data_IF_456036656834
#
_entry.id   IF_456036656834
#
_cell.length_a   1.000
_cell.length_b   1.000
_cell.length_c   1.000
_cell.angle_alpha   90.00
_cell.angle_beta   90.00
_cell.angle_gamma   90.00
#
_symmetry.space_group_name_H-M   'P 1'
#
loop_
_entity.id
_entity.type
_entity.pdbx_description
1 polymer ?
#
# COMPACT_ATOMS: atom_id res chain seq x y z
N UNK A 1 -28.45 -38.67 -69.05
CA UNK A 1 -26.75 -39.21 -68.61
C UNK A 1 -26.17 -37.80 -68.64
N UNK A 2 -25.74 -37.45 -67.94
CA UNK A 2 -24.83 -36.01 -67.47
C UNK A 2 -24.59 -34.86 -67.98
N UNK A 3 -24.70 -33.67 -67.02
CA UNK A 3 -24.66 -33.07 -65.66
C UNK A 3 -24.79 -31.63 -65.91
N UNK A 4 -25.44 -31.32 -64.85
CA UNK A 4 -25.67 -30.11 -64.40
C UNK A 4 -24.44 -29.35 -63.62
N UNK A 5 -23.67 -28.00 -64.16
CA UNK A 5 -22.74 -27.59 -63.67
C UNK A 5 -22.80 -25.97 -63.95
N UNK A 6 -23.17 -25.39 -63.16
CA UNK A 6 -23.40 -24.00 -62.96
C UNK A 6 -22.29 -23.92 -61.51
N UNK A 7 -21.51 -23.64 -61.16
CA UNK A 7 -20.82 -23.30 -60.02
C UNK A 7 -21.47 -21.91 -59.61
N UNK A 8 -22.21 -21.10 -58.13
CA UNK A 8 -21.50 -21.02 -56.78
C UNK A 8 -20.85 -19.83 -56.83
N UNK A 9 -22.25 -18.49 -56.51
CA UNK A 9 -22.05 -17.43 -55.64
C UNK A 9 -21.43 -17.46 -54.56
N UNK A 10 -19.98 -17.78 -54.25
CA UNK A 10 -19.62 -17.37 -52.99
C UNK A 10 -19.88 -15.86 -52.74
N UNK A 11 -20.60 -15.42 -51.65
CA UNK A 11 -20.92 -13.98 -51.38
C UNK A 11 -19.93 -14.76 -49.95
N UNK A 12 -18.69 -14.14 -49.95
CA UNK A 12 -17.58 -14.34 -49.10
C UNK A 12 -17.68 -12.98 -47.85
N UNK A 13 -18.53 -13.58 -46.86
CA UNK A 13 -18.62 -12.45 -45.87
C UNK A 13 -17.50 -12.46 -44.60
N UNK A 14 -17.09 -10.98 -45.21
CA UNK A 14 -15.84 -10.28 -44.48
C UNK A 14 -16.88 -9.48 -43.15
N UNK A 15 -17.07 -10.13 -42.25
CA UNK A 15 -17.04 -9.61 -40.72
C UNK A 15 -15.74 -9.01 -40.88
N UNK A 16 -15.32 -7.73 -40.81
CA UNK A 16 -14.32 -7.16 -40.23
C UNK A 16 -14.27 -7.37 -38.45
N UNK A 17 -13.38 -8.15 -38.05
CA UNK A 17 -12.63 -7.89 -36.67
C UNK A 17 -13.40 -7.19 -35.77
N UNK A 18 -14.15 -8.27 -34.59
CA UNK A 18 -13.67 -7.94 -33.05
C UNK A 18 -12.50 -7.23 -32.98
N UNK A 19 -12.28 -5.97 -32.23
CA UNK A 19 -11.91 -5.40 -31.54
C UNK A 19 -11.28 -6.42 -30.19
N UNK A 20 -9.98 -6.82 -30.49
CA UNK A 20 -9.55 -7.41 -29.05
C UNK A 20 -9.32 -6.76 -28.21
N UNK A 21 -10.49 -5.83 -27.50
CA UNK A 21 -9.74 -5.57 -26.40
C UNK A 21 -9.04 -6.40 -25.15
N UNK A 22 -8.24 -6.07 -25.39
CA UNK A 22 -6.61 -6.86 -24.59
C UNK A 22 -7.40 -6.82 -22.72
N UNK A 23 -6.99 -7.63 -22.00
CA UNK A 23 -7.64 -7.51 -20.61
C UNK A 23 -7.41 -6.50 -19.71
N UNK A 24 -8.81 -5.99 -19.61
CA UNK A 24 -9.40 -4.58 -19.11
C UNK A 24 -8.43 -4.50 -17.61
N UNK A 25 -7.91 -3.76 -17.26
CA UNK A 25 -6.84 -3.22 -15.77
C UNK A 25 -8.07 -3.78 -14.83
N UNK A 26 -7.90 -4.48 -13.97
CA UNK A 26 -8.87 -5.25 -12.64
C UNK A 26 -8.05 -4.10 -11.65
N UNK A 27 -8.77 -2.86 -11.24
CA UNK A 27 -8.75 -2.08 -10.49
C UNK A 27 -9.98 -2.70 -9.17
N UNK A 28 -10.21 -3.37 -9.10
CA UNK A 28 -11.21 -4.09 -8.02
C UNK A 28 -10.44 -4.20 -6.40
N UNK A 29 -10.97 -4.01 -5.39
CA UNK A 29 -10.49 -4.39 -4.18
C UNK A 29 -9.67 -5.60 -4.02
N UNK A 30 -9.87 -7.03 -4.61
CA UNK A 30 -8.91 -7.95 -4.79
C UNK A 30 -8.03 -7.74 -5.49
N UNK A 31 -7.66 -7.25 -6.10
CA UNK A 31 -6.43 -6.53 -6.92
C UNK A 31 -5.58 -5.65 -6.38
N UNK A 32 -6.44 -4.74 -5.52
CA UNK A 32 -5.35 -3.97 -4.84
C UNK A 32 -4.67 -5.05 -3.54
N UNK A 33 -5.14 -5.89 -3.25
CA UNK A 33 -4.90 -6.69 -2.15
C UNK A 33 -3.71 -7.83 -3.15
N UNK A 34 -3.81 -8.35 -3.90
CA UNK A 34 -2.64 -9.05 -4.61
C UNK A 34 -1.72 -8.08 -5.10
N UNK A 35 -1.65 -6.74 -5.43
CA UNK A 35 -0.83 -5.85 -5.22
C UNK A 35 0.27 -5.51 -4.10
N UNK A 36 -0.70 -5.42 -2.98
CA UNK A 36 0.01 -5.36 -1.50
C UNK A 36 0.68 -6.52 -1.48
N UNK A 37 0.71 -8.05 -1.84
CA UNK A 37 0.92 -9.02 -1.51
C UNK A 37 2.09 -8.95 -2.48
N UNK A 38 2.25 -8.83 -4.10
CA UNK A 38 3.66 -8.55 -5.11
C UNK A 38 4.52 -7.78 -4.47
N UNK A 39 4.03 -6.56 -3.63
CA UNK A 39 4.96 -5.50 -3.47
C UNK A 39 5.82 -6.00 -2.11
N UNK A 40 5.33 -6.52 -1.36
CA UNK A 40 5.93 -7.22 -0.32
C UNK A 40 6.91 -8.41 -1.13
N UNK A 41 6.46 -9.28 -1.81
CA UNK A 41 6.99 -10.78 -2.60
C UNK A 41 8.47 -10.08 -2.89
N UNK A 42 8.12 -9.10 -3.85
CA UNK A 42 8.92 -8.23 -5.00
C UNK A 42 9.91 -7.44 -3.58
N UNK A 43 10.08 -7.07 -2.69
CA UNK A 43 10.86 -6.33 -1.68
C UNK A 43 10.90 -5.14 -2.23
N UNK A 44 9.61 -4.29 -2.67
CA UNK A 44 9.37 -2.67 -3.53
C UNK A 44 9.00 -2.10 -2.50
N UNK A 45 8.06 -2.41 -1.09
CA UNK A 45 8.01 -1.80 0.03
C UNK A 45 8.45 -2.50 1.20
N UNK A 46 8.47 -2.03 2.18
CA UNK A 46 9.07 -2.36 3.70
C UNK A 46 7.84 -3.22 3.85
N UNK A 47 8.29 -4.62 4.23
CA UNK A 47 6.91 -5.28 5.11
C UNK A 47 6.23 -4.99 5.82
N UNK A 48 6.58 -4.17 7.28
CA UNK A 48 5.75 -3.47 7.98
C UNK A 48 4.90 -2.11 7.21
N UNK A 49 5.58 -1.67 6.44
CA UNK A 49 4.83 -0.18 5.31
C UNK A 49 3.29 -1.30 4.93
N UNK A 50 4.07 -2.57 4.08
CA UNK A 50 2.75 -3.52 3.42
C UNK A 50 1.82 -4.22 4.27
N UNK A 51 2.23 -4.48 5.30
CA UNK A 51 1.30 -4.60 6.49
C UNK A 51 0.30 -3.97 6.95
N UNK A 52 0.72 -2.43 6.90
CA UNK A 52 0.07 -1.22 7.56
C UNK A 52 -0.69 -1.05 6.19
N UNK A 53 -0.86 -1.13 5.30
CA UNK A 53 -1.65 -0.90 4.03
C UNK A 53 -2.21 -2.10 4.02
N UNK A 54 -2.10 -3.40 4.18
CA UNK A 54 -3.24 -4.68 3.95
C UNK A 54 -4.13 -4.22 4.87
N UNK A 55 -3.76 -4.08 6.29
CA UNK A 55 -4.74 -4.01 7.69
C UNK A 55 -4.98 -2.87 7.69
N UNK A 56 -5.19 -1.74 6.79
CA UNK A 56 -5.87 -0.39 6.82
C UNK A 56 -6.97 -0.53 5.14
N UNK A 57 -7.04 -1.01 4.70
CA UNK A 57 -7.45 -1.26 3.38
C UNK A 57 -8.36 -2.65 3.69
N UNK A 58 -8.06 -3.88 4.35
CA UNK A 58 -9.28 -5.14 5.23
C UNK A 58 -10.07 -4.19 5.98
N UNK A 59 -9.71 -3.53 6.82
CA UNK A 59 -10.72 -2.86 7.42
C UNK A 59 -11.48 -1.83 7.32
N UNK A 60 -11.26 -0.75 6.30
CA UNK A 60 -11.80 0.28 5.73
C UNK A 60 -12.64 -0.20 5.06
N UNK A 61 -12.32 -0.95 3.78
CA UNK A 61 -13.26 -0.94 2.48
C UNK A 61 -13.84 -2.40 2.53
N UNK A 62 -13.99 -3.10 3.74
CA UNK A 62 -14.96 -3.76 4.55
C UNK A 62 -16.24 -3.55 4.65
N UNK A 63 -16.30 -2.17 5.31
CA UNK A 63 -17.07 -1.87 5.18
C UNK A 63 -18.10 -0.89 4.21
N UNK A 64 -17.47 -0.99 2.72
CA UNK A 64 -17.71 -0.15 1.63
C UNK A 64 -19.23 -1.73 1.18
N UNK A 65 -20.07 -0.84 0.42
CA UNK A 65 -21.14 -1.10 -0.36
C UNK A 65 -20.52 -1.98 -1.53
N UNK A 66 -21.44 -3.07 -1.62
CA UNK A 66 -20.51 -3.90 -2.56
C UNK A 66 -20.02 -3.29 -4.38
N UNK A 67 -21.10 -2.27 -4.56
CA UNK A 67 -20.96 -1.52 -5.99
C UNK A 67 -19.55 -0.93 -5.70
N UNK A 68 -18.93 -0.04 -5.07
CA UNK A 68 -17.96 0.49 -4.62
C UNK A 68 -16.62 -0.25 -4.52
N UNK A 69 -16.42 -1.87 -4.19
CA UNK A 69 -15.70 -3.02 -4.67
C UNK A 69 -14.90 -3.02 -6.29
N UNK A 70 -15.71 -2.51 -6.91
CA UNK A 70 -15.36 -3.07 -7.74
C UNK A 70 -14.73 -2.58 -8.72
N UNK A 71 -13.90 -1.22 -8.21
CA UNK A 71 -13.01 0.22 -8.86
C UNK A 71 -12.55 1.12 -7.78
N UNK A 72 -11.41 0.70 -7.24
CA UNK A 72 -10.71 1.65 -6.25
C UNK A 72 -10.40 2.77 -5.92
N UNK A 73 -10.05 3.05 -7.50
CA UNK A 73 -9.72 4.64 -8.11
C UNK A 73 -11.22 5.72 -8.15
N UNK A 74 -12.22 5.04 -7.46
CA UNK A 74 -13.72 6.13 -7.51
C UNK A 74 -13.82 5.83 -6.05
N UNK A 75 -13.26 5.27 -5.20
CA UNK A 75 -13.24 5.71 -3.78
C UNK A 75 -12.78 6.80 -3.29
N UNK A 76 -13.69 7.51 -2.68
CA UNK A 76 -13.46 9.18 -1.85
C UNK A 76 -13.04 8.46 -0.29
N UNK A 77 -11.91 8.28 -0.35
CA UNK A 77 -11.24 7.92 0.81
C UNK A 77 -11.74 8.44 2.18
N UNK A 78 -11.88 10.14 2.10
CA UNK A 78 -12.37 10.62 3.12
C UNK A 78 -13.98 10.42 3.65
N UNK A 79 -14.89 10.69 2.31
CA UNK A 79 -16.22 10.34 2.91
C UNK A 79 -16.20 8.55 3.05
N UNK A 80 -15.76 7.58 2.92
CA UNK A 80 -15.50 5.72 3.27
C UNK A 80 -15.46 6.22 4.22
N UNK A 81 -14.08 6.51 4.76
CA UNK A 81 -13.81 6.59 6.55
C UNK A 81 -14.85 7.33 7.31
N UNK A 82 -15.70 8.32 6.65
CA UNK A 82 -16.53 9.22 7.75
C UNK A 82 -17.51 8.07 8.16
N UNK A 83 -18.15 7.53 6.76
CA UNK A 83 -19.18 6.54 6.69
C UNK A 83 -18.81 5.42 7.74
N UNK A 84 -17.70 5.20 7.87
CA UNK A 84 -17.12 3.60 8.63
C UNK A 84 -16.91 3.90 9.72
N UNK A 85 -16.40 5.56 10.77
CA UNK A 85 -16.45 5.72 11.98
C UNK A 85 -18.14 6.02 12.05
N UNK A 86 -19.13 6.21 11.64
CA UNK A 86 -20.37 6.38 11.64
C UNK A 86 -21.08 4.84 12.08
N UNK A 87 -20.40 3.81 11.49
CA UNK A 87 -21.35 2.51 11.37
C UNK A 87 -20.23 1.85 12.42
N UNK A 88 -18.97 2.23 12.95
CA UNK A 88 -18.35 1.77 14.00
C UNK A 88 -17.62 2.50 15.42
N UNK A 89 -18.60 3.17 15.83
CA UNK A 89 -18.45 4.07 16.96
C UNK A 89 -17.59 3.28 17.93
N UNK A 90 -16.41 4.07 17.53
CA UNK A 90 -15.04 3.75 19.07
C UNK A 90 -14.06 2.63 18.90
N UNK A 91 -14.66 2.04 17.51
CA UNK A 91 -13.42 0.84 16.86
C UNK A 91 -12.02 1.29 16.51
N UNK A 92 -12.05 2.54 15.84
CA UNK A 92 -10.61 3.43 16.23
C UNK A 92 -10.51 4.12 16.65
N UNK A 93 -8.98 4.48 17.62
CA UNK A 93 -8.84 5.60 18.62
C UNK A 93 -8.92 7.04 17.37
N UNK A 94 -8.82 7.99 17.94
CA UNK A 94 -8.39 9.00 16.60
C UNK A 94 -7.08 9.64 16.63
N UNK A 95 -5.91 8.89 17.17
CA UNK A 95 -4.85 8.98 16.16
C UNK A 95 -4.85 7.91 15.26
N UNK A 96 -5.10 6.70 15.25
CA UNK A 96 -5.58 5.41 14.61
C UNK A 96 -6.23 5.67 13.23
N UNK A 97 -7.23 6.58 13.52
CA UNK A 97 -8.41 7.30 12.54
C UNK A 97 -7.00 8.12 11.18
N UNK A 98 -6.89 8.46 11.55
CA UNK A 98 -5.52 9.95 10.65
C UNK A 98 -4.81 8.68 9.77
N UNK A 99 -3.92 7.81 10.37
CA UNK A 99 -3.22 6.77 10.22
C UNK A 99 -3.77 5.88 9.32
N UNK A 100 -4.47 5.27 9.52
CA UNK A 100 -5.37 4.34 8.83
C UNK A 100 -5.93 5.06 7.13
N UNK A 101 -6.49 6.16 6.85
CA UNK A 101 -6.93 6.99 5.78
C UNK A 101 -5.96 7.64 5.23
N UNK A 102 -4.44 7.89 5.91
CA UNK A 102 -3.14 8.09 5.27
C UNK A 102 -2.91 6.49 4.66
N UNK A 103 -2.93 5.80 4.76
CA UNK A 103 -2.42 4.10 4.49
C UNK A 103 -3.16 3.72 3.59
N UNK A 104 -4.71 4.06 3.43
CA UNK A 104 -5.76 3.32 2.45
C UNK A 104 -5.43 4.24 1.06
N UNK A 105 -5.45 5.64 1.52
CA UNK A 105 -4.98 6.55 0.27
C UNK A 105 -3.00 6.04 -0.73
N UNK A 106 -2.50 6.58 0.49
CA UNK A 106 -1.40 5.56 -0.30
C UNK A 106 -1.21 4.32 -0.42
N UNK A 107 -2.26 3.28 -0.10
CA UNK A 107 -2.24 1.90 -1.16
C UNK A 107 -2.62 2.79 -2.55
N UNK A 108 -4.11 2.57 -2.39
CA UNK A 108 -4.43 2.75 -3.56
C UNK A 108 -3.52 3.73 -4.40
N UNK A 109 -2.98 4.90 -4.37
CA UNK A 109 -2.16 5.97 -5.18
C UNK A 109 -1.00 5.12 -5.76
N UNK A 110 -0.50 4.07 -4.90
CA UNK A 110 0.39 3.11 -5.51
C UNK A 110 -0.01 2.35 -5.94
N UNK A 111 -1.05 1.39 -6.29
CA UNK A 111 -1.78 0.56 -6.75
C UNK A 111 -1.50 1.02 -8.46
N UNK A 112 -2.79 2.13 -8.12
CA UNK A 112 -2.85 2.70 -9.55
C UNK A 112 -1.53 2.86 -10.31
N UNK A 113 -0.46 3.83 -9.36
CA UNK A 113 0.69 3.95 -10.19
C UNK A 113 1.44 3.24 -10.58
N UNK A 114 0.88 1.94 -9.77
CA UNK A 114 1.70 0.50 -10.39
C UNK A 114 1.16 0.23 -11.87
N UNK A 115 -0.52 0.13 -11.50
CA UNK A 115 -1.15 -0.49 -13.08
C UNK A 115 -1.15 0.43 -14.06
N UNK A 116 -0.53 1.72 -14.27
CA UNK A 116 -0.46 2.42 -15.34
C UNK A 116 1.37 2.20 -15.15
N UNK A 117 1.83 2.00 -14.84
CA UNK A 117 3.86 1.59 -15.25
C UNK A 117 4.30 0.21 -14.26
N UNK A 118 3.80 -1.16 -14.64
CA UNK A 118 4.17 -2.08 -13.45
C UNK A 118 5.75 -2.07 -13.82
N UNK A 119 6.13 -1.78 -15.22
CA UNK A 119 8.40 -1.85 -15.19
C UNK A 119 8.90 -0.63 -14.90
N UNK A 120 8.37 0.36 -14.58
CA UNK A 120 8.99 1.44 -13.66
C UNK A 120 8.64 1.51 -11.83
N UNK A 121 7.66 0.63 -11.61
CA UNK A 121 7.22 0.89 -10.11
C UNK A 121 8.43 0.60 -9.34
N UNK A 122 9.30 0.21 -9.28
CA UNK A 122 10.34 -0.39 -8.30
C UNK A 122 11.69 0.21 -8.31
N UNK A 123 11.68 1.20 -9.46
CA UNK A 123 13.20 2.44 -9.55
C UNK A 123 12.87 3.65 -9.48
N UNK A 124 11.41 3.66 -9.17
CA UNK A 124 10.91 5.05 -8.18
C UNK A 124 11.27 5.29 -6.82
N UNK A 125 10.97 4.04 -6.36
CA UNK A 125 10.75 4.00 -5.11
C UNK A 125 12.23 4.46 -4.31
N UNK A 126 13.39 3.98 -4.84
CA UNK A 126 14.69 4.51 -4.29
C UNK A 126 14.77 6.58 -4.38
N UNK A 127 14.06 6.95 -5.59
CA UNK A 127 14.11 8.16 -5.64
C UNK A 127 13.27 8.90 -4.92
N UNK A 128 11.84 8.82 -4.50
CA UNK A 128 11.24 9.14 -3.54
C UNK A 128 11.38 9.49 -2.30
N UNK A 129 12.59 8.90 -1.25
CA UNK A 129 13.43 9.10 0.05
C UNK A 129 13.78 10.20 -0.07
N UNK A 130 13.92 10.92 -0.94
CA UNK A 130 14.73 12.06 -1.24
C UNK A 130 13.69 13.16 -1.32
N UNK A 131 12.51 13.49 -1.83
CA UNK A 131 11.55 14.30 -1.63
C UNK A 131 10.55 14.58 -0.51
N UNK A 132 10.73 14.29 0.29
CA UNK A 132 9.93 14.64 2.03
C UNK A 132 10.52 15.89 2.52
N UNK A 133 11.78 16.43 1.93
CA UNK A 133 12.79 17.13 2.69
C UNK A 133 12.53 18.70 2.55
N UNK A 134 11.22 18.91 2.01
CA UNK A 134 10.85 20.14 1.30
C UNK A 134 9.62 20.80 2.17
N UNK A 135 9.19 20.88 3.54
CA UNK A 135 7.72 21.68 3.49
C UNK A 135 8.24 23.14 4.87
N UNK A 136 8.23 24.20 4.23
CA UNK A 136 8.93 25.05 5.31
C UNK A 136 7.48 25.37 6.25
N UNK A 137 8.46 24.99 7.57
CA UNK A 137 7.58 25.17 8.72
C UNK A 137 7.44 26.37 9.24
N UNK A 138 6.31 27.04 8.56
CA UNK A 138 6.35 28.74 9.45
C UNK A 138 5.91 28.90 11.14
N UNK A 139 6.58 29.28 11.57
CA UNK A 139 6.88 30.02 13.10
C UNK A 139 5.53 30.70 13.41
N UNK A 140 5.62 29.86 15.17
CA UNK A 140 4.77 31.09 15.69
C UNK A 140 4.76 30.16 17.69
N UNK A 141 5.07 31.32 18.53
CA UNK A 141 4.94 30.59 19.71
C UNK A 141 5.69 29.45 20.71
N UNK A 142 6.24 30.04 21.50
CA UNK A 142 7.08 30.90 22.70
C UNK A 142 8.10 30.28 23.57
N UNK A 143 9.04 30.48 24.30
CA UNK A 143 10.22 30.42 24.83
C UNK A 143 10.24 29.37 25.86
N UNK A 144 10.22 28.31 25.87
CA UNK A 144 10.49 27.18 27.45
C UNK A 144 12.14 26.86 27.89
N UNK A 145 12.15 26.86 28.70
CA UNK A 145 14.12 26.30 28.94
C UNK A 145 14.24 25.02 27.85
N UNK A 146 15.19 24.80 26.78
CA UNK A 146 15.82 24.13 26.26
C UNK A 146 16.80 23.22 27.29
N UNK A 147 15.84 22.30 27.65
CA UNK A 147 17.22 20.89 28.23
C UNK A 147 17.97 20.63 27.50
N UNK A 148 19.35 20.74 27.05
CA UNK A 148 20.07 19.86 26.42
C UNK A 148 19.52 18.56 25.56
N UNK A 149 18.60 18.44 24.98
CA UNK A 149 18.13 16.79 24.27
C UNK A 149 19.54 16.70 23.44
N UNK A 150 20.47 15.31 24.09
CA UNK A 150 21.50 15.12 23.60
C UNK A 150 20.50 14.29 22.60
N UNK A 151 20.80 14.97 21.12
CA UNK A 151 19.76 13.76 19.94
C UNK A 151 21.48 12.81 19.76
N UNK A 152 21.50 11.63 20.13
CA UNK A 152 22.48 10.67 19.73
C UNK A 152 22.46 10.86 18.20
N UNK A 153 23.19 11.01 17.28
CA UNK A 153 23.47 10.83 15.75
C UNK A 153 23.09 9.63 15.41
N UNK A 154 21.35 9.62 14.76
CA UNK A 154 21.11 7.91 14.61
C UNK A 154 22.32 7.15 13.62
N UNK A 155 22.95 6.70 14.33
CA UNK A 155 23.82 5.63 13.74
C UNK A 155 23.09 4.48 12.97
N UNK A 156 22.94 4.33 12.02
CA UNK A 156 21.79 3.19 11.33
C UNK A 156 21.67 1.38 12.09
N UNK A 157 20.93 1.99 12.77
CA UNK A 157 20.36 0.60 13.66
C UNK A 157 20.05 -0.76 12.39
N UNK A 158 20.80 -1.49 13.46
CA UNK A 158 20.24 -3.07 12.43
C UNK A 158 18.70 -3.53 13.52
N UNK A 159 17.98 -4.17 12.20
CA UNK A 159 16.60 -4.49 12.64
C UNK A 159 16.32 -6.10 12.59
N UNK A 160 16.21 -6.70 13.57
CA UNK A 160 16.17 -7.91 14.02
C UNK A 160 14.73 -8.29 14.51
N UNK A 161 14.17 -9.62 14.11
CA UNK A 161 13.18 -10.26 14.35
C UNK A 161 13.19 -11.31 15.50
N UNK A 162 12.72 -11.09 16.75
CA UNK A 162 12.72 -11.54 17.73
C UNK A 162 11.53 -12.75 18.09
N UNK A 163 11.63 -13.79 18.16
CA UNK A 163 10.65 -14.69 18.31
C UNK A 163 9.65 -14.17 19.94
N UNK A 164 9.07 -13.97 20.20
CA UNK A 164 7.89 -14.04 21.07
C UNK A 164 6.91 -15.30 21.65
N UNK A 165 6.45 -15.94 20.86
CA UNK A 165 5.15 -16.89 20.91
C UNK A 165 5.20 -17.80 19.11
N UNK A 166 4.61 -19.03 18.98
CA UNK A 166 4.32 -19.43 17.86
C UNK A 166 3.68 -18.43 16.89
N UNK A 167 4.22 -17.89 15.76
CA UNK A 167 3.65 -17.31 15.14
C UNK A 167 3.32 -15.59 15.20
N UNK A 168 4.37 -14.90 16.31
CA UNK A 168 4.83 -13.66 16.46
C UNK A 168 5.77 -13.40 16.78
N UNK A 169 6.48 -12.65 15.51
CA UNK A 169 7.83 -12.06 15.99
C UNK A 169 7.76 -10.44 16.13
N UNK A 170 8.64 -9.89 17.33
CA UNK A 170 8.80 -9.11 17.75
C UNK A 170 9.54 -8.42 16.63
N UNK A 171 9.96 -6.97 16.43
CA UNK A 171 10.52 -6.26 15.62
C UNK A 171 11.78 -5.60 16.64
N UNK A 172 13.32 -5.42 16.56
CA UNK A 172 13.90 -4.80 17.94
C UNK A 172 14.88 -4.01 16.94
N UNK A 173 14.67 -2.69 17.19
CA UNK A 173 15.84 -1.83 16.22
C UNK A 173 17.31 -2.07 17.47
N UNK A 174 18.15 -2.62 16.92
CA UNK A 174 19.78 -2.40 17.67
C UNK A 174 21.18 -1.98 17.04
N UNK A 175 21.59 -0.91 18.33
CA UNK A 175 22.73 -0.13 17.25
C UNK A 175 23.94 -1.18 17.23
N UNK A 176 24.45 -0.58 16.02
CA UNK A 176 25.49 -2.01 15.74
C UNK A 176 26.83 -2.07 16.42
N UNK A 177 26.51 -1.40 17.24
CA UNK A 177 27.80 -1.66 18.28
C UNK A 177 27.13 -2.11 19.43
N UNK A 178 26.09 -2.26 20.04
CA UNK A 178 25.04 -2.51 21.03
C UNK A 178 26.47 -3.82 22.22
N UNK A 179 26.71 -3.51 23.36
CA UNK A 179 27.47 -4.75 24.00
C UNK A 179 26.65 -5.13 24.68
N UNK A 180 27.49 -6.12 25.32
CA UNK A 180 26.51 -6.89 26.39
C UNK A 180 26.19 -6.50 27.36
N UNK A 181 26.48 -5.78 27.98
CA UNK A 181 25.97 -4.94 29.02
C UNK A 181 24.41 -3.79 29.05
N UNK A 182 24.76 -3.36 27.47
CA UNK A 182 23.18 -3.16 27.35
C UNK A 182 22.50 -4.05 27.01
N UNK A 183 22.62 -4.67 26.06
CA UNK A 183 21.76 -6.09 26.21
C UNK A 183 21.11 -6.59 26.92
N UNK A 184 21.77 -6.68 28.34
CA UNK A 184 21.59 -7.07 29.18
C UNK A 184 20.28 -6.47 30.12
N UNK A 185 20.51 -5.14 29.91
CA UNK A 185 19.38 -3.68 30.57
C UNK A 185 18.27 -3.81 30.03
N UNK A 186 18.84 -3.90 28.51
CA UNK A 186 17.10 -4.27 27.56
C UNK A 186 16.63 -5.17 27.93
N UNK A 187 17.18 -6.77 28.08
CA UNK A 187 16.40 -7.36 28.57
C UNK A 187 15.89 -7.70 29.90
N UNK A 188 16.02 -6.61 31.20
CA UNK A 188 15.23 -6.59 32.18
C UNK A 188 14.12 -5.74 32.60
N UNK A 189 13.70 -4.90 31.09
CA UNK A 189 12.49 -4.60 31.21
C UNK A 189 11.25 -5.79 30.90
#
# INVERSE_FOLDING_TARGET
MTLIRTPNAVHLGFLREGVQVGPKPDYSRAALARFIDYVVDKGLVNPSTAQGWRVATAKVLDALAQEEEADVRRIDVDATFKHFLNRHPGRLSPASTGEYRRRVGRAIEEFVSWMENPAGYGTRSAAWATRAESRPRGRAAGPAPRVPEIRPDAAAGISLAFPLRPGFLAQVLVPPDLTVDEARRMGAF
#
